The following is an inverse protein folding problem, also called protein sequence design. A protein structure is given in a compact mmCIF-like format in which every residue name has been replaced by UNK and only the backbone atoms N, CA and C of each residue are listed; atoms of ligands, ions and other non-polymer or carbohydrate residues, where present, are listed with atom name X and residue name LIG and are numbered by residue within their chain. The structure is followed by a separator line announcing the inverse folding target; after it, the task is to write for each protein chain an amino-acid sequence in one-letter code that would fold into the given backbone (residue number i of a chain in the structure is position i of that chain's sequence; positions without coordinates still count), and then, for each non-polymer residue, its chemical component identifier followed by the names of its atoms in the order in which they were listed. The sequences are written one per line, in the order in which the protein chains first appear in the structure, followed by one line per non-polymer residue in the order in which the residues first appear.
data_IF_611783683877
#
_entry.id   IF_611783683877
#
_cell.length_a   1.000
_cell.length_b   1.000
_cell.length_c   1.000
_cell.angle_alpha   90.00
_cell.angle_beta   90.00
_cell.angle_gamma   90.00
#
_symmetry.space_group_name_H-M   'P 1'
#
loop_
_entity.id
_entity.type
_entity.pdbx_description
1 polymer ?
#
# COMPACT_ATOMS: atom_id res chain seq x y z
N UNK A 1 -5.52 11.13 3.74
CA UNK A 1 -4.91 9.55 3.90
C UNK A 1 -5.01 9.25 2.45
N UNK A 2 -3.53 8.56 2.07
CA UNK A 2 -3.57 8.16 0.23
C UNK A 2 -3.73 6.70 0.63
N UNK A 3 -3.96 6.19 -0.20
CA UNK A 3 -4.06 4.00 -0.96
C UNK A 3 -3.99 4.01 -2.42
N UNK A 4 -2.98 3.22 -2.48
CA UNK A 4 -2.21 3.03 -3.75
C UNK A 4 -2.79 1.39 -3.73
N UNK A 5 -2.80 0.75 -5.30
CA UNK A 5 -3.19 -0.61 -5.29
C UNK A 5 -2.34 -0.58 -6.52
N UNK A 6 -1.69 -1.71 -7.36
CA UNK A 6 -0.88 -1.84 -8.43
C UNK A 6 -0.18 -0.97 -8.64
N UNK A 7 0.64 -1.01 -7.99
CA UNK A 7 1.83 -0.54 -8.32
C UNK A 7 2.60 -1.73 -8.83
N UNK A 8 2.19 -2.88 -8.85
CA UNK A 8 2.87 -3.89 -9.55
C UNK A 8 1.27 -4.12 -9.85
N UNK A 9 1.27 -4.57 -11.12
CA UNK A 9 0.08 -4.60 -12.12
C UNK A 9 -0.66 -5.82 -11.87
N UNK A 10 -0.07 -7.39 -11.40
CA UNK A 10 -0.22 -8.42 -11.45
C UNK A 10 -0.97 -8.97 -9.93
N UNK A 11 -0.73 -7.67 -9.06
CA UNK A 11 -1.13 -7.86 -7.60
C UNK A 11 -2.75 -7.96 -7.09
N UNK A 12 -3.73 -8.84 -7.66
CA UNK A 12 -4.90 -8.40 -8.06
C UNK A 12 -5.93 -8.39 -6.85
N UNK A 13 -5.18 -8.94 -5.77
CA UNK A 13 -5.95 -8.77 -4.23
C UNK A 13 -5.88 -7.56 -4.00
N UNK A 14 -4.87 -6.37 -3.98
CA UNK A 14 -4.89 -5.01 -3.16
C UNK A 14 -5.51 -4.63 -4.12
N UNK A 15 -5.78 -4.60 -5.69
CA UNK A 15 -6.39 -3.75 -6.87
C UNK A 15 -7.72 -3.83 -6.60
N UNK A 16 -8.53 -5.06 -6.22
CA UNK A 16 -9.53 -5.60 -6.20
C UNK A 16 -9.98 -4.72 -4.60
N UNK A 17 -8.99 -5.03 -4.00
CA UNK A 17 -9.83 -4.53 -2.42
C UNK A 17 -10.14 -2.90 -2.48
N UNK A 18 -8.90 -2.02 -3.59
CA UNK A 18 -8.99 -0.91 -3.71
C UNK A 18 -10.27 -0.20 -4.35
N UNK A 19 -10.58 -0.95 -5.41
CA UNK A 19 -11.88 -0.80 -5.81
C UNK A 19 -13.20 -1.01 -5.10
N UNK A 20 -13.18 -2.12 -4.43
CA UNK A 20 -14.06 -2.56 -3.13
C UNK A 20 -14.45 -1.52 -2.16
N UNK A 21 -13.26 -0.74 -2.10
CA UNK A 21 -13.16 0.11 -0.63
C UNK A 21 -13.30 1.57 -1.57
N UNK A 22 -13.43 1.56 -2.30
CA UNK A 22 -14.05 3.32 -3.51
C UNK A 22 -15.64 3.15 -3.41
N UNK A 23 -16.11 2.05 -3.34
CA UNK A 23 -17.58 1.57 -3.71
C UNK A 23 -18.07 1.44 -2.46
N UNK A 24 -17.71 0.56 -1.41
CA UNK A 24 -18.19 0.74 -0.21
C UNK A 24 -18.03 1.31 1.22
N UNK A 25 -17.06 2.36 1.34
CA UNK A 25 -17.09 3.26 2.02
C UNK A 25 -18.05 4.31 2.00
N UNK A 26 -18.69 4.90 2.94
CA UNK A 26 -19.56 5.66 3.11
C UNK A 26 -19.19 7.25 3.59
N UNK A 27 -19.60 8.13 2.19
CA UNK A 27 -18.71 9.49 2.24
C UNK A 27 -19.47 10.37 3.34
N UNK A 28 -20.32 9.64 4.41
CA UNK A 28 -20.78 10.51 5.36
C UNK A 28 -19.68 10.06 6.61
N UNK A 29 -19.80 8.95 6.21
CA UNK A 29 -18.68 8.75 7.75
C UNK A 29 -16.88 8.63 7.77
N UNK A 30 -16.72 9.50 6.59
CA UNK A 30 -15.32 9.64 6.85
C UNK A 30 -15.11 11.24 7.01
N UNK A 31 -14.28 11.55 8.21
CA UNK A 31 -13.62 12.77 8.06
C UNK A 31 -12.09 13.30 7.78
N UNK A 32 -12.04 14.10 7.07
CA UNK A 32 -11.23 14.49 5.85
C UNK A 32 -11.13 14.10 4.66
N UNK A 33 -9.95 13.37 4.13
CA UNK A 33 -10.19 13.23 2.38
C UNK A 33 -9.21 11.74 2.58
N UNK A 34 -10.04 10.78 1.56
CA UNK A 34 -9.12 9.20 1.09
C UNK A 34 -9.04 9.60 -0.42
N UNK A 35 -7.91 9.21 -0.73
CA UNK A 35 -7.43 9.18 -2.18
C UNK A 35 -7.30 7.56 -2.20
N UNK A 36 -8.22 7.07 -3.27
CA UNK A 36 -8.03 5.84 -3.77
C UNK A 36 -6.99 5.65 -5.04
N UNK A 37 -6.01 5.56 -5.16
CA UNK A 37 -5.74 4.93 -6.82
C UNK A 37 -5.62 3.22 -6.31
N UNK A 38 -6.61 2.71 -7.63
CA UNK A 38 -6.81 1.27 -8.07
C UNK A 38 -6.09 0.77 -8.27
N UNK A 39 -5.51 1.59 -9.82
CA UNK A 39 -4.55 0.83 -10.45
C UNK A 39 -3.28 1.75 -10.79
N UNK A 40 -2.01 1.67 -9.84
CA UNK A 40 -0.82 2.89 -10.25
C UNK A 40 -0.68 2.83 -11.95
N UNK A 41 0.30 1.09 -11.83
CA UNK A 41 0.86 1.12 -12.95
C UNK A 41 -0.52 0.76 -14.18
N UNK A 42 -1.07 1.33 -14.79
CA UNK A 42 -2.41 1.06 -15.61
C UNK A 42 -1.66 0.48 -16.81
N UNK A 43 -0.56 0.53 -17.67
CA UNK A 43 -0.21 0.21 -18.65
C UNK A 43 -0.18 -0.86 -18.53
N UNK A 44 0.71 -1.28 -17.85
CA UNK A 44 1.09 -2.72 -17.67
C UNK A 44 -0.41 -3.97 -17.08
N UNK A 45 -1.09 -3.47 -16.27
CA UNK A 45 -2.56 -3.90 -16.14
C UNK A 45 -3.09 -4.27 -17.15
N UNK A 46 -3.23 -3.08 -18.01
CA UNK A 46 -3.90 -3.74 -19.46
C UNK A 46 -3.41 -4.52 -20.08
N UNK A 47 -2.06 -4.59 -20.20
CA UNK A 47 -1.38 -5.21 -20.86
C UNK A 47 -1.31 -6.41 -19.98
N UNK A 48 -1.56 -6.96 -19.17
CA UNK A 48 -1.45 -7.89 -18.15
C UNK A 48 0.23 -8.50 -17.58
N UNK A 49 0.96 -6.97 -17.82
CA UNK A 49 2.17 -7.47 -17.51
C UNK A 49 2.97 -7.54 -16.14
N UNK A 50 2.76 -8.18 -15.28
CA UNK A 50 2.73 -8.58 -13.57
C UNK A 50 3.35 -7.07 -12.75
N UNK A 51 4.76 -7.31 -12.50
CA UNK A 51 5.51 -6.15 -11.78
C UNK A 51 6.42 -5.43 -12.32
N UNK A 52 6.58 -5.82 -13.92
CA UNK A 52 8.09 -4.84 -14.60
C UNK A 52 6.67 -3.24 -15.14
N UNK A 53 7.14 -2.52 -15.44
CA UNK A 53 7.20 -1.67 -17.13
C UNK A 53 7.02 -2.16 -18.19
N UNK A 54 5.69 -1.66 -18.45
CA UNK A 54 5.73 -2.27 -20.32
C UNK A 54 6.54 -2.32 -21.27
N UNK A 55 7.18 -0.35 -21.16
CA UNK A 55 8.22 0.35 -21.90
C UNK A 55 9.66 -0.33 -21.42
N UNK A 56 10.17 -0.19 -20.60
CA UNK A 56 11.48 0.11 -19.54
C UNK A 56 11.79 -0.96 -18.40
N UNK A 57 10.58 -2.12 -18.53
CA UNK A 57 10.87 -3.44 -17.65
C UNK A 57 11.68 -3.02 -16.63
N UNK A 58 11.50 -1.96 -15.99
CA UNK A 58 11.69 -1.87 -14.61
C UNK A 58 10.59 -1.80 -13.68
N UNK A 59 11.36 -2.41 -12.50
CA UNK A 59 9.68 -2.07 -11.27
C UNK A 59 9.51 -0.66 -10.36
N UNK A 60 8.25 -0.60 -10.91
CA UNK A 60 8.09 0.64 -10.25
C UNK A 60 8.64 1.01 -8.66
N UNK A 61 8.19 -0.26 -7.73
CA UNK A 61 8.51 -0.09 -6.47
C UNK A 61 9.82 -0.29 -6.33
N UNK A 62 10.88 0.55 -7.16
CA UNK A 62 12.22 0.25 -6.87
C UNK A 62 12.61 2.09 -7.26
N UNK A 63 11.82 2.28 -8.19
CA UNK A 63 12.03 3.57 -9.24
C UNK A 63 11.96 5.32 -7.98
N UNK A 64 11.41 4.91 -6.83
CA UNK A 64 11.01 5.83 -6.04
C UNK A 64 12.25 6.86 -5.54
N UNK A 65 12.23 8.35 -5.62
CA UNK A 65 11.56 8.92 -5.85
C UNK A 65 10.87 9.38 -7.88
N UNK A 66 11.62 8.86 -8.60
CA UNK A 66 11.79 8.81 -9.61
C UNK A 66 12.65 10.25 -10.44
N UNK A 67 12.31 9.82 -11.82
CA UNK A 67 13.28 11.27 -12.67
C UNK A 67 11.84 11.57 -13.48
N UNK A 68 11.56 13.15 -13.27
CA UNK A 68 10.63 13.17 -15.04
C UNK A 68 11.64 13.27 -16.34
N UNK A 69 12.59 13.40 -16.26
CA UNK A 69 13.64 13.60 -18.01
C UNK A 69 13.69 11.70 -17.86
N UNK A 70 13.04 10.76 -16.97
CA UNK A 70 13.41 9.35 -17.20
C UNK A 70 12.61 8.59 -18.05
N UNK A 71 12.79 7.32 -17.39
CA UNK A 71 12.02 5.60 -18.06
C UNK A 71 10.64 6.24 -17.55
N UNK A 72 9.77 5.31 -18.13
CA UNK A 72 8.37 5.55 -17.87
C UNK A 72 8.32 4.98 -16.72
N UNK A 73 8.67 3.96 -16.19
CA UNK A 73 8.79 3.95 -14.55
C UNK A 73 9.05 5.08 -13.94
N UNK A 74 10.60 5.36 -14.19
CA UNK A 74 11.01 7.10 -13.39
C UNK A 74 9.85 7.71 -13.20
N UNK A 75 9.28 7.90 -14.49
CA UNK A 75 8.83 9.24 -14.68
C UNK A 75 7.03 9.19 -13.59
N UNK A 76 6.99 7.65 -13.68
CA UNK A 76 5.64 7.51 -12.82
C UNK A 76 5.54 7.17 -11.53
N UNK A 77 7.06 6.95 -10.96
CA UNK A 77 7.23 7.09 -9.88
C UNK A 77 7.31 8.55 -9.49
N UNK A 78 8.17 9.33 -10.31
CA UNK A 78 8.21 11.19 -9.80
C UNK A 78 6.77 11.84 -9.93
N UNK A 79 5.88 11.58 -11.09
CA UNK A 79 4.51 11.94 -10.65
C UNK A 79 3.92 11.61 -8.96
N UNK A 80 3.86 10.30 -8.86
CA UNK A 80 3.60 9.95 -7.53
C UNK A 80 4.10 10.70 -6.42
N UNK A 81 5.29 10.89 -6.31
CA UNK A 81 6.27 11.34 -5.54
C UNK A 81 5.95 12.66 -5.01
N UNK A 82 5.77 13.77 -6.33
CA UNK A 82 5.32 14.89 -6.57
C UNK A 82 3.79 15.03 -5.97
N UNK A 83 3.24 14.49 -6.79
CA UNK A 83 1.76 15.09 -6.44
C UNK A 83 0.82 14.40 -6.05
N UNK A 84 1.16 13.35 -5.38
CA UNK A 84 0.08 12.42 -4.52
C UNK A 84 1.00 12.22 -3.58
N UNK A 85 1.74 11.94 -3.24
CA UNK A 85 2.56 11.63 -1.45
C UNK A 85 2.31 12.99 -0.85
N UNK A 86 2.58 14.20 -1.78
CA UNK A 86 3.02 15.27 -0.50
C UNK A 86 1.62 15.87 -0.40
N UNK A 87 0.10 15.60 -0.77
CA UNK A 87 -1.13 15.87 -0.39
C UNK A 87 -1.72 14.98 0.80
N UNK A 88 -0.86 13.93 1.25
CA UNK A 88 -1.47 13.28 2.08
C UNK A 88 -0.95 13.20 3.03
N UNK A 89 -1.55 12.71 4.82
CA UNK A 89 -1.15 12.95 5.83
C UNK A 89 -0.49 11.16 6.60
N UNK A 90 -0.98 10.18 5.70
CA UNK A 90 -1.00 8.86 6.04
C UNK A 90 -0.91 7.99 4.88
N UNK A 91 0.02 6.96 4.24
CA UNK A 91 -0.25 5.97 3.09
C UNK A 91 -0.41 4.81 3.63
N UNK A 92 -0.85 3.95 2.70
CA UNK A 92 -1.20 2.43 2.85
C UNK A 92 -0.60 1.73 1.19
N UNK A 93 -0.01 1.66 1.10
CA UNK A 93 0.50 0.88 0.00
C UNK A 93 -0.06 -0.59 0.12
N UNK A 94 -0.80 -1.35 -1.02
CA UNK A 94 -1.78 -2.51 -0.92
C UNK A 94 -1.11 -3.32 -2.13
N UNK A 95 -0.34 -4.56 -1.77
CA UNK A 95 0.30 -5.67 -2.44
C UNK A 95 -0.16 -6.69 -2.16
N UNK A 96 0.36 -7.74 -2.71
CA UNK A 96 0.00 -9.34 -2.81
C UNK A 96 1.90 -10.26 -3.76
N UNK A 97 1.77 -11.42 -3.23
CA UNK A 97 2.56 -11.72 -4.07
C UNK A 97 2.51 -11.40 -5.57
N UNK A 98 3.42 -11.42 -6.10
CA UNK A 98 3.73 -11.69 -7.94
C UNK A 98 3.03 -12.75 -8.20
N UNK A 99 2.93 -12.97 -9.69
CA UNK A 99 2.41 -13.91 -10.65
C UNK A 99 2.87 -15.52 -10.03
N UNK A 100 4.42 -15.59 -9.52
CA UNK A 100 4.98 -17.14 -9.05
C UNK A 100 5.00 -16.62 -7.69
N UNK A 101 4.43 -16.16 -6.75
CA UNK A 101 4.65 -15.98 -5.54
C UNK A 101 3.63 -16.42 -4.57
N UNK A 102 3.69 -17.57 -3.70
CA UNK A 102 3.20 -17.55 -2.59
C UNK A 102 3.60 -17.34 -1.19
N UNK A 103 2.85 -15.75 -0.67
CA UNK A 103 3.33 -15.59 0.57
C UNK A 103 2.19 -15.89 1.76
N UNK A 104 2.75 -15.81 3.03
CA UNK A 104 2.06 -15.67 3.94
C UNK A 104 1.39 -14.47 4.08
N UNK A 105 -0.04 -13.96 4.79
CA UNK A 105 0.55 -12.49 4.78
C UNK A 105 0.96 -11.75 5.71
N UNK A 106 1.77 -10.76 5.96
CA UNK A 106 2.31 -9.88 6.56
C UNK A 106 2.08 -8.19 6.21
N UNK A 107 2.43 -7.25 7.20
CA UNK A 107 2.85 -5.76 7.05
C UNK A 107 3.84 -5.42 7.05
N UNK A 108 4.41 -4.62 6.18
CA UNK A 108 5.97 -3.62 6.46
C UNK A 108 5.36 -2.65 7.06
N UNK A 109 5.79 -2.33 8.07
CA UNK A 109 5.91 -0.49 8.60
C UNK A 109 7.30 0.06 8.07
N UNK A 110 7.42 1.31 8.02
CA UNK A 110 8.58 2.24 7.53
C UNK A 110 9.32 2.59 8.95
N UNK A 111 10.67 1.96 8.59
CA UNK A 111 11.51 2.25 9.89
C UNK A 111 12.37 3.31 9.69
N UNK A 112 12.91 3.12 8.21
CA UNK A 112 14.50 4.30 7.63
C UNK A 112 13.28 5.89 7.91
N UNK A 113 12.90 6.63 8.63
CA UNK A 113 12.01 7.76 8.69
C UNK A 113 12.24 8.47 9.95
N UNK A 114 12.17 9.76 10.35
CA UNK A 114 12.00 10.39 11.47
C UNK A 114 11.03 9.53 12.93
N UNK A 115 11.68 9.64 14.05
CA UNK A 115 10.85 8.81 14.96
C UNK A 115 9.95 8.73 15.57
N UNK A 116 8.93 10.10 14.79
CA UNK A 116 7.56 9.80 15.09
C UNK A 116 6.54 9.44 14.02
N UNK A 117 7.38 9.54 12.54
CA UNK A 117 6.65 8.93 11.45
C UNK A 117 6.84 7.23 11.28
N UNK A 118 7.96 6.61 12.43
CA UNK A 118 8.05 5.49 12.81
C UNK A 118 6.89 4.96 13.17
N UNK A 119 7.08 6.10 14.24
CA UNK A 119 5.91 5.19 15.22
C UNK A 119 4.38 5.22 14.77
N UNK A 120 3.83 5.89 14.26
CA UNK A 120 2.64 6.22 13.97
C UNK A 120 2.51 4.68 12.58
N UNK A 121 3.81 5.11 11.64
CA UNK A 121 3.75 3.88 10.90
C UNK A 121 3.29 2.32 11.35
N UNK A 122 4.12 2.45 12.46
CA UNK A 122 3.99 1.12 13.43
C UNK A 122 2.31 0.69 13.75
N UNK A 123 1.70 2.38 14.21
CA UNK A 123 0.29 2.08 15.07
C UNK A 123 -0.58 1.46 14.05
N UNK A 124 -0.49 2.54 12.77
CA UNK A 124 -1.10 1.69 11.54
C UNK A 124 -1.05 0.22 11.72
N UNK A 125 0.26 -0.56 10.77
CA UNK A 125 0.42 -1.81 11.28
C UNK A 125 0.09 -2.45 12.11
N UNK A 126 0.00 -2.28 13.62
CA UNK A 126 -0.71 -3.10 14.21
C UNK A 126 -2.09 -3.05 13.93
N UNK A 127 -2.77 -2.38 13.59
CA UNK A 127 -4.31 -2.66 13.27
C UNK A 127 -4.63 -3.53 11.96
N UNK A 128 -3.34 -3.91 11.27
CA UNK A 128 -3.85 -5.18 10.24
C UNK A 128 -3.69 -6.59 11.08
N UNK A 129 -4.80 -7.51 10.23
CA UNK A 129 -4.97 -9.18 10.87
C UNK A 129 -3.89 -9.75 10.33
N UNK A 130 -2.69 -9.46 10.30
CA UNK A 130 -1.85 -10.72 9.57
C UNK A 130 -0.87 -10.93 11.00
N UNK A 131 -0.08 -12.11 10.89
CA UNK A 131 0.54 -13.30 11.77
C UNK A 131 1.79 -12.12 11.89
N UNK A 132 2.41 -11.63 10.94
CA UNK A 132 3.59 -10.58 11.20
C UNK A 132 3.52 -9.04 10.45
N UNK A 133 4.12 -8.32 11.18
CA UNK A 133 5.09 -7.00 10.92
C UNK A 133 6.36 -7.05 10.71
N UNK A 134 6.94 -6.06 9.73
CA UNK A 134 8.35 -5.71 9.28
C UNK A 134 8.54 -4.77 9.63
N UNK A 135 9.40 -4.10 10.40
CA UNK A 135 10.32 -2.94 10.32
C UNK A 135 11.18 -2.73 9.25
N UNK A 136 10.82 -2.20 8.10
CA UNK A 136 11.61 -1.90 7.12
C UNK A 136 13.06 -0.95 7.22
N UNK A 137 14.16 -0.91 7.17
CA UNK A 137 15.11 -0.22 7.15
C UNK A 137 15.58 0.37 6.13
N UNK A 138 14.82 0.51 4.80
CA UNK A 138 14.96 1.32 3.41
C UNK A 138 14.16 2.29 3.08
N UNK A 139 14.92 3.38 2.76
CA UNK A 139 14.60 4.58 3.15
C UNK A 139 13.87 5.30 1.39
N UNK A 140 14.21 4.54 0.26
CA UNK A 140 14.29 4.67 -1.06
C UNK A 140 13.87 3.95 -1.99
N UNK A 141 13.57 3.96 -2.73
CA UNK A 141 13.20 2.89 -4.10
C UNK A 141 11.94 2.38 -3.74
N UNK A 142 11.33 2.14 -2.50
CA UNK A 142 9.68 1.48 -2.93
C UNK A 142 8.74 2.82 -2.20
N UNK A 143 7.55 3.18 -2.78
CA UNK A 143 6.59 3.87 -2.77
C UNK A 143 6.91 4.26 -1.14
N UNK A 144 6.22 3.72 -0.29
CA UNK A 144 5.67 3.80 0.71
C UNK A 144 6.77 4.14 1.62
N UNK A 145 8.11 3.71 1.37
CA UNK A 145 9.39 4.07 2.07
C UNK A 145 9.55 5.78 1.71
N UNK A 146 9.94 5.85 0.47
CA UNK A 146 10.18 6.86 0.25
C UNK A 146 9.00 8.08 0.83
N UNK A 147 7.48 7.80 0.79
CA UNK A 147 6.83 8.84 1.37
C UNK A 147 7.44 9.03 2.82
N UNK A 148 7.78 8.17 3.78
CA UNK A 148 7.53 7.88 4.94
C UNK A 148 9.46 8.44 5.10
N UNK A 149 10.26 8.63 4.51
CA UNK A 149 11.26 9.41 4.54
C UNK A 149 10.89 10.68 4.43
N UNK A 150 10.08 11.03 3.97
CA UNK A 150 9.42 12.69 3.45
C UNK A 150 8.71 13.31 4.81
N UNK A 151 8.37 12.21 5.79
CA UNK A 151 7.79 12.93 6.91
C UNK A 151 6.22 12.01 6.77
N UNK A 152 5.55 11.12 6.07
CA UNK A 152 4.42 10.81 5.71
C UNK A 152 4.41 9.54 6.26
N UNK A 153 3.52 9.14 7.66
CA UNK A 153 3.88 7.51 8.01
C UNK A 153 3.05 6.47 7.38
N UNK A 154 3.54 5.54 6.85
CA UNK A 154 3.57 4.60 5.85
C UNK A 154 3.52 3.12 5.87
N UNK A 155 2.78 2.38 5.55
CA UNK A 155 3.05 0.99 5.51
C UNK A 155 2.33 0.57 4.22
N UNK A 156 3.30 -1.14 4.23
CA UNK A 156 2.70 -1.85 2.53
C UNK A 156 1.90 -2.95 3.51
N UNK A 157 1.12 -3.34 2.64
CA UNK A 157 -0.04 -4.58 3.34
C UNK A 157 0.25 -5.66 2.06
N UNK A 158 0.95 -6.86 2.62
CA UNK A 158 0.76 -7.74 1.52
C UNK A 158 -0.27 -9.01 1.97
N UNK A 159 -1.04 -9.40 1.04
CA UNK A 159 -2.32 -10.23 0.93
C UNK A 159 -2.10 -11.37 -0.33
N UNK A 160 -1.92 -12.67 -0.28
CA UNK A 160 -2.72 -13.27 -1.04
C UNK A 160 -1.32 -13.38 -2.70
N UNK A 161 -1.78 -13.72 -3.53
CA UNK A 161 -0.64 -14.10 -4.70
C UNK A 161 -0.96 -14.96 -5.63
N UNK A 162 0.29 -15.90 -6.74
CA UNK A 162 0.17 -16.82 -7.45
C UNK A 162 -0.32 -15.89 -8.74
N UNK A 163 -0.74 -14.63 -8.72
CA UNK A 163 -1.27 -13.66 -10.33
C UNK A 163 -3.03 -13.96 -9.81
N UNK A 164 -3.07 -14.43 -9.27
CA UNK A 164 -4.73 -14.58 -8.69
C UNK A 164 -5.38 -13.77 -7.25
N UNK A 165 -6.60 -13.82 -7.44
CA UNK A 165 -7.51 -12.99 -6.15
C UNK A 165 -8.49 -14.04 -5.74
N UNK A 166 -8.70 -13.93 -4.54
CA UNK A 166 -10.21 -14.65 -4.17
C UNK A 166 -10.89 -13.58 -2.98
N UNK A 167 -11.95 -13.68 -2.67
CA UNK A 167 -13.22 -13.09 -2.11
C UNK A 167 -12.08 -13.00 -0.33
N UNK A 168 -11.87 -14.19 0.02
CA UNK A 168 -11.31 -13.93 1.52
C UNK A 168 -10.31 -13.20 1.60
N UNK A 169 -9.31 -12.76 0.79
CA UNK A 169 -8.23 -12.44 0.44
C UNK A 169 -8.42 -11.14 0.55
N UNK A 170 -9.37 -10.47 -0.49
CA UNK A 170 -10.22 -9.07 -0.86
C UNK A 170 -10.91 -8.83 0.22
N UNK A 171 -11.52 -9.58 1.05
CA UNK A 171 -12.21 -9.15 2.34
C UNK A 171 -11.16 -8.86 3.40
N UNK A 172 -10.42 -9.47 3.08
CA UNK A 172 -9.12 -9.25 4.68
C UNK A 172 -8.66 -7.84 4.57
N UNK A 173 -8.21 -7.52 3.22
CA UNK A 173 -7.61 -6.53 3.34
C UNK A 173 -8.58 -5.24 3.37
N UNK A 174 -9.68 -5.39 2.37
CA UNK A 174 -10.81 -4.64 2.98
C UNK A 174 -11.29 -3.96 4.89
N UNK A 175 -11.09 -5.37 5.32
CA UNK A 175 -10.88 -5.04 7.11
C UNK A 175 -9.68 -4.40 7.21
N UNK A 176 -8.84 -4.40 6.64
CA UNK A 176 -7.67 -4.51 7.36
C UNK A 176 -7.32 -2.63 7.38
N UNK A 177 -7.81 -2.19 6.10
CA UNK A 177 -7.56 -0.67 5.84
C UNK A 177 -8.40 0.01 6.38
N UNK A 178 -10.20 -0.53 6.70
CA UNK A 178 -11.01 0.14 7.89
C UNK A 178 -10.72 0.31 8.86
N UNK A 179 -10.09 -0.93 9.71
CA UNK A 179 -9.60 -1.22 10.95
C UNK A 179 -8.47 0.47 11.09
N UNK A 180 -7.32 0.27 10.30
CA UNK A 180 -6.72 1.28 10.01
C UNK A 180 -7.85 2.87 10.08
N UNK A 181 -8.32 2.82 8.94
CA UNK A 181 -9.31 4.57 8.79
C UNK A 181 -9.98 4.65 10.07
N UNK A 182 -10.63 3.22 11.14
CA UNK A 182 -11.54 3.86 12.17
C UNK A 182 -10.36 4.19 13.17
N UNK A 183 -9.01 3.63 13.45
CA UNK A 183 -8.01 4.36 14.25
C UNK A 183 -7.65 5.09 14.34
N UNK A 184 -6.92 5.64 13.30
CA UNK A 184 -6.54 7.12 12.83
C UNK A 184 -7.99 8.12 12.61
N UNK A 185 -8.77 7.52 12.91
CA UNK A 185 -10.50 8.87 13.27
C UNK A 185 -10.58 9.23 12.07
N UNK A 186 -10.14 8.27 10.94
CA UNK A 186 -10.53 8.87 9.09
C UNK A 186 -11.90 8.33 8.97
N UNK A 187 -12.77 7.11 9.71
CA UNK A 187 -13.65 6.86 9.43
C UNK A 187 -14.69 6.35 10.61
N UNK A 188 -15.66 6.90 10.65
CA UNK A 188 -16.66 6.65 11.84
C UNK A 188 -16.85 5.22 11.58
N UNK A 189 -16.76 4.37 12.52
CA UNK A 189 -17.31 3.30 13.40
C UNK A 189 -16.49 2.31 13.70
N UNK A 190 -16.85 0.89 14.31
CA UNK A 190 -16.00 0.38 15.02
C UNK A 190 -15.23 -0.42 13.93
N UNK A 191 -13.84 -0.88 15.04
CA UNK A 191 -12.82 -1.60 14.38
C UNK A 191 -13.23 -3.01 13.83
N UNK A 192 -13.57 -3.73 12.57
CA UNK A 192 -13.88 -5.18 12.78
C UNK A 192 -12.85 -6.02 13.90
N UNK A 193 -13.26 -7.26 14.23
CA UNK A 193 -12.38 -8.55 15.30
C UNK A 193 -11.19 -8.76 14.24
N UNK A 194 -10.18 -8.80 14.61
CA UNK A 194 -8.37 -9.89 14.42
C UNK A 194 -8.48 -10.84 14.88
N UNK A 195 -7.82 -11.52 14.07
CA UNK A 195 -7.56 -13.22 14.42
C UNK A 195 -5.97 -13.24 15.20
N UNK A 196 -5.35 -12.19 14.08
CA UNK A 196 -4.00 -12.14 14.48
C UNK A 196 -3.67 -10.78 15.45
N UNK A 197 -2.72 -10.73 16.10
CA UNK A 197 -1.67 -9.20 16.85
C UNK A 197 -0.28 -9.42 16.28
N UNK A 198 -0.14 -8.99 15.12
CA UNK A 198 1.38 -8.93 14.33
C UNK A 198 2.22 -9.10 15.36
N UNK A 199 3.22 -10.17 15.13
CA UNK A 199 4.60 -9.96 15.85
C UNK A 199 5.61 -9.57 14.99
N UNK A 200 6.50 -8.71 15.32
CA UNK A 200 7.45 -8.29 14.64
C UNK A 200 8.61 -8.59 14.40
N UNK A 201 8.89 -8.94 13.28
CA UNK A 201 9.81 -9.61 13.36
C UNK A 201 11.34 -8.67 12.34
N UNK A 202 12.46 -9.27 12.43
CA UNK A 202 13.28 -8.63 11.89
C UNK A 202 13.46 -8.42 9.96
N UNK A 203 13.90 -7.52 9.32
CA UNK A 203 14.02 -7.52 7.79
C UNK A 203 15.45 -8.11 7.57
#
# INVERSE_FOLDING_TARGET
MLITAGVHAGEYVGIQAAIELSQKLKIEKVTGTIIIVKVLNRPAFEARNGSMGLADAKNLNREFPGNPDGTEMERLAWAVSQELQPVADLYIDLHSGDDYEKLTPYVYYAGAAPEDVVKVSREMAEQVDVPYMVKSNVASGGSYNYAASQGIPSILIERGGMGDWNYEEVRSTRRDVRNILCHMGIYQGLKDFRTYYPLEVAD
#
